data_IF_793101899771
#
_entry.id   IF_793101899771
#
_cell.length_a   1.000
_cell.length_b   1.000
_cell.length_c   1.000
_cell.angle_alpha   90.00
_cell.angle_beta   90.00
_cell.angle_gamma   90.00
#
_symmetry.space_group_name_H-M   'P 1'
#
loop_
_entity.id
_entity.type
_entity.pdbx_description
1 polymer ?
#
# COMPACT_ATOMS: atom_id res chain seq x y z
N UNK A 1 -6.13 17.67 10.24
CA UNK A 1 -5.58 16.76 9.40
C UNK A 1 -6.10 15.50 9.75
N UNK A 2 -6.35 14.83 10.80
CA UNK A 2 -6.99 13.72 10.63
C UNK A 2 -8.38 13.16 10.42
N UNK A 3 -9.04 13.78 10.33
CA UNK A 3 -10.59 14.05 9.68
C UNK A 3 -11.04 14.26 8.49
N UNK A 4 -9.78 15.53 7.76
CA UNK A 4 -9.89 15.79 6.16
C UNK A 4 -9.51 14.75 5.33
N UNK A 5 -8.33 13.90 5.63
CA UNK A 5 -7.77 12.63 5.72
C UNK A 5 -8.96 11.47 5.41
N UNK A 6 -10.05 11.25 6.38
CA UNK A 6 -10.94 10.35 6.57
C UNK A 6 -12.01 10.67 5.12
N UNK A 7 -12.04 12.22 5.26
CA UNK A 7 -13.38 12.68 4.16
C UNK A 7 -12.90 12.65 2.61
N UNK A 8 -11.87 12.28 2.77
CA UNK A 8 -10.21 12.29 1.63
C UNK A 8 -11.15 10.95 0.90
N UNK A 9 -10.90 10.12 1.78
CA UNK A 9 -10.86 8.80 1.52
C UNK A 9 -12.27 8.26 1.07
N UNK A 10 -12.99 8.59 1.83
CA UNK A 10 -14.79 8.27 1.92
C UNK A 10 -15.58 9.21 1.17
N UNK A 11 -15.32 10.67 0.25
CA UNK A 11 -16.01 11.01 -0.13
C UNK A 11 -15.16 11.81 -1.86
N UNK A 12 -14.34 11.93 -1.37
CA UNK A 12 -13.73 12.59 -2.57
C UNK A 12 -13.26 11.47 -3.57
N UNK A 13 -12.35 10.67 -3.15
CA UNK A 13 -12.64 9.35 -3.60
C UNK A 13 -13.18 8.57 -4.31
N UNK A 14 -14.50 8.83 -3.64
CA UNK A 14 -15.79 8.05 -4.24
C UNK A 14 -16.95 8.63 -5.65
N UNK A 15 -16.93 9.99 -5.27
CA UNK A 15 -16.78 10.71 -6.77
C UNK A 15 -16.64 10.43 -8.18
N UNK A 16 -15.53 9.76 -8.30
CA UNK A 16 -15.35 9.61 -9.68
C UNK A 16 -15.47 8.27 -10.08
N UNK A 17 -16.06 7.66 -9.07
CA UNK A 17 -15.75 5.77 -9.34
C UNK A 17 -16.81 5.35 -10.60
N UNK A 18 -18.32 5.75 -10.81
CA UNK A 18 -19.14 5.89 -11.94
C UNK A 18 -17.82 5.90 -13.17
N UNK A 19 -17.70 7.02 -13.07
CA UNK A 19 -16.97 7.65 -14.59
C UNK A 19 -15.14 6.70 -14.68
N UNK A 20 -14.88 6.52 -13.49
CA UNK A 20 -13.80 6.04 -13.65
C UNK A 20 -13.52 4.07 -13.91
N UNK A 21 -14.90 3.96 -13.84
CA UNK A 21 -15.08 2.19 -14.20
C UNK A 21 -15.21 2.27 -15.74
N UNK A 22 -15.90 3.32 -16.61
CA UNK A 22 -16.31 3.07 -17.53
C UNK A 22 -15.13 3.89 -19.01
N UNK A 23 -14.27 4.78 -18.24
CA UNK A 23 -13.43 5.46 -19.38
C UNK A 23 -12.81 6.03 -18.02
N UNK A 24 -11.52 5.55 -19.46
CA UNK A 24 -9.85 5.86 -18.75
C UNK A 24 -9.74 7.82 -18.63
N UNK A 25 -9.60 8.04 -17.37
CA UNK A 25 -9.33 9.40 -17.05
C UNK A 25 -8.03 10.06 -17.35
N UNK A 26 -8.15 11.15 -18.37
CA UNK A 26 -7.02 11.94 -18.64
C UNK A 26 -6.01 12.41 -17.64
N UNK A 27 -4.69 12.41 -17.75
CA UNK A 27 -3.45 12.72 -16.64
C UNK A 27 -4.32 14.02 -16.29
N UNK A 28 -4.48 14.53 -17.30
CA UNK A 28 -5.02 16.22 -16.73
C UNK A 28 -6.25 16.74 -15.83
N UNK A 29 -6.84 15.67 -15.96
CA UNK A 29 -8.43 15.51 -15.31
C UNK A 29 -7.84 15.19 -13.69
N UNK A 30 -7.03 13.84 -13.74
CA UNK A 30 -6.53 13.38 -12.57
C UNK A 30 -6.03 14.31 -11.89
N UNK A 31 -4.94 14.76 -12.38
CA UNK A 31 -3.92 16.23 -11.81
C UNK A 31 -4.95 17.33 -11.01
N UNK A 32 -5.66 17.68 -11.60
CA UNK A 32 -6.86 18.74 -11.42
C UNK A 32 -7.65 18.06 -10.00
N UNK A 33 -8.14 16.97 -9.85
CA UNK A 33 -8.65 16.07 -8.78
C UNK A 33 -7.69 15.93 -7.59
N UNK A 34 -6.41 15.52 -7.99
CA UNK A 34 -5.20 15.33 -6.70
C UNK A 34 -4.83 16.53 -6.28
N UNK A 35 -4.80 17.85 -7.25
CA UNK A 35 -4.63 18.89 -6.62
C UNK A 35 -5.94 20.00 -5.76
N UNK A 36 -6.74 19.39 -6.36
CA UNK A 36 -8.00 19.52 -5.08
C UNK A 36 -7.68 18.88 -3.86
N UNK A 37 -7.61 17.31 -3.81
CA UNK A 37 -7.50 16.47 -2.87
C UNK A 37 -6.18 17.10 -1.94
N UNK A 38 -5.03 17.64 -2.56
CA UNK A 38 -3.47 17.93 -1.85
C UNK A 38 -4.50 19.36 -1.00
N UNK A 39 -4.84 20.09 -1.34
CA UNK A 39 -5.15 21.49 -0.88
C UNK A 39 -6.08 21.12 -0.11
N UNK A 40 -6.86 20.34 0.09
CA UNK A 40 -7.80 20.00 0.83
C UNK A 40 -7.38 19.89 1.98
N UNK A 41 -6.13 18.35 1.99
CA UNK A 41 -5.74 17.89 3.09
C UNK A 41 -4.43 19.06 4.09
N UNK A 42 -3.72 19.78 2.85
CA UNK A 42 -2.74 20.56 3.24
C UNK A 42 -3.24 21.96 4.04
N UNK A 43 -4.23 22.69 3.39
CA UNK A 43 -4.29 23.65 3.66
C UNK A 43 -5.56 24.29 4.21
N UNK A 44 -6.67 23.09 3.69
CA UNK A 44 -8.11 23.33 4.36
C UNK A 44 -8.86 24.30 4.09
N UNK A 45 -9.44 24.68 5.06
CA UNK A 45 -10.18 26.08 4.50
C UNK A 45 -10.17 27.37 4.34
N UNK A 46 -8.71 27.35 4.70
CA UNK A 46 -7.75 28.86 4.67
C UNK A 46 -7.13 29.17 3.34
N UNK A 47 -7.83 30.38 2.88
CA UNK A 47 -7.32 31.36 1.70
C UNK A 47 -5.82 30.71 1.25
N UNK A 48 -4.53 31.15 2.54
CA UNK A 48 -3.72 31.17 2.37
C UNK A 48 -2.91 29.30 2.35
N UNK A 49 -2.21 29.36 0.90
CA UNK A 49 -1.92 27.96 0.23
C UNK A 49 -0.41 27.47 1.42
N UNK A 50 -1.22 26.76 2.24
CA UNK A 50 0.01 25.83 3.27
C UNK A 50 1.07 25.06 2.20
N UNK A 51 2.57 25.21 2.18
CA UNK A 51 3.39 24.11 1.39
C UNK A 51 3.17 23.03 2.47
N UNK A 52 3.38 22.06 1.66
CA UNK A 52 2.58 20.29 1.93
C UNK A 52 4.80 20.08 2.60
N UNK A 53 3.98 18.96 3.60
CA UNK A 53 5.25 18.93 4.56
C UNK A 53 5.84 17.65 3.97
N UNK A 54 4.61 16.93 3.22
CA UNK A 54 5.38 15.55 2.62
C UNK A 54 4.83 15.11 1.18
N UNK A 55 5.81 15.31 -0.22
CA UNK A 55 5.38 14.76 -1.24
C UNK A 55 3.96 14.12 -1.43
N UNK A 56 3.53 14.60 -2.41
CA UNK A 56 2.15 13.66 -2.65
C UNK A 56 2.09 12.18 -3.10
N UNK A 57 2.81 12.07 -3.85
CA UNK A 57 3.51 10.78 -4.13
C UNK A 57 3.72 10.27 -2.88
N UNK A 58 4.70 10.08 -2.04
CA UNK A 58 4.75 9.62 -0.80
C UNK A 58 3.53 9.46 0.31
N UNK A 59 2.14 10.95 0.05
CA UNK A 59 1.27 10.55 0.83
C UNK A 59 0.46 9.66 0.37
N UNK A 60 0.36 9.27 -0.91
CA UNK A 60 -0.42 7.87 -1.66
C UNK A 60 -0.24 6.58 -1.30
N UNK A 61 1.24 6.52 -1.45
CA UNK A 61 1.74 5.36 -0.73
C UNK A 61 0.93 4.45 0.40
N UNK A 62 0.98 3.11 0.52
CA UNK A 62 -0.03 2.38 1.51
C UNK A 62 0.59 3.01 2.81
N UNK A 63 0.56 2.66 4.27
CA UNK A 63 0.70 2.80 5.46
C UNK A 63 2.06 1.94 5.76
N UNK A 64 1.84 0.90 5.19
CA UNK A 64 2.83 -0.26 5.74
C UNK A 64 4.24 0.10 4.82
N UNK A 65 4.10 1.38 4.05
CA UNK A 65 5.19 1.75 3.29
C UNK A 65 5.65 3.10 3.67
N UNK A 66 4.84 3.58 4.86
CA UNK A 66 5.47 5.26 5.16
C UNK A 66 4.48 5.62 4.37
N UNK A 67 3.41 5.86 3.58
CA UNK A 67 2.61 6.92 3.25
C UNK A 67 0.97 6.97 4.06
N UNK A 68 0.44 7.88 3.22
CA UNK A 68 -1.20 7.77 4.21
C UNK A 68 -1.90 7.05 3.67
N UNK A 69 -1.58 6.53 2.62
CA UNK A 69 -2.20 5.06 2.15
C UNK A 69 -4.17 6.05 1.62
N UNK A 70 -3.51 7.27 0.81
CA UNK A 70 -4.29 7.94 -0.03
C UNK A 70 -4.15 7.13 -1.39
N UNK A 71 -5.67 7.45 -2.13
CA UNK A 71 -5.94 6.74 -3.06
C UNK A 71 -5.15 6.80 -4.14
N UNK A 72 -4.35 6.49 -5.20
CA UNK A 72 -3.70 7.03 -6.03
C UNK A 72 -5.00 6.73 -7.56
N UNK A 73 -5.32 7.99 -8.02
CA UNK A 73 -6.67 7.89 -8.55
C UNK A 73 -6.22 7.05 -10.09
N UNK A 74 -4.57 7.23 -10.60
CA UNK A 74 -4.57 6.98 -11.94
C UNK A 74 -4.48 5.24 -11.98
N UNK A 75 -4.03 4.86 -10.64
CA UNK A 75 -4.18 3.16 -10.37
C UNK A 75 -5.37 2.82 -10.05
N UNK A 76 -6.09 3.81 -9.38
CA UNK A 76 -7.60 3.26 -9.32
C UNK A 76 -8.21 3.02 -10.45
N UNK A 77 -8.58 3.97 -11.55
CA UNK A 77 -8.99 4.37 -13.02
C UNK A 77 -8.48 2.76 -13.37
N UNK A 78 -7.20 2.67 -13.53
CA UNK A 78 -6.46 1.16 -13.94
C UNK A 78 -7.36 -0.30 -13.64
N UNK A 79 -7.51 -0.23 -12.21
CA UNK A 79 -8.09 -1.46 -11.81
C UNK A 79 -9.42 -1.11 -11.58
N UNK A 80 -10.32 -0.35 -11.89
CA UNK A 80 -11.61 0.12 -12.36
C UNK A 80 -11.67 -0.38 -13.84
N UNK A 81 -11.08 -0.07 -14.61
CA UNK A 81 -11.02 -0.67 -16.21
C UNK A 81 -11.00 -2.19 -16.36
N UNK A 82 -9.61 -2.79 -15.02
CA UNK A 82 -9.53 -4.39 -15.40
C UNK A 82 -10.86 -5.15 -15.15
N UNK A 83 -11.49 -4.59 -14.59
CA UNK A 83 -12.82 -5.48 -14.45
C UNK A 83 -13.25 -6.01 -15.69
N UNK A 84 -13.24 -5.24 -17.17
CA UNK A 84 -13.81 -5.40 -18.12
C UNK A 84 -12.97 -6.18 -18.49
N UNK A 85 -11.70 -6.82 -18.81
CA UNK A 85 -10.67 -7.74 -19.05
C UNK A 85 -11.42 -8.99 -18.60
N UNK A 86 -11.60 -8.94 -16.81
CA UNK A 86 -12.10 -9.99 -16.30
C UNK A 86 -13.57 -10.43 -16.71
N UNK A 87 -14.62 -9.59 -16.78
CA UNK A 87 -15.75 -9.54 -17.36
C UNK A 87 -15.74 -10.33 -18.88
N UNK A 88 -14.58 -9.86 -19.72
CA UNK A 88 -14.98 -10.58 -20.78
C UNK A 88 -14.28 -11.89 -21.51
N UNK A 89 -12.93 -12.51 -20.34
CA UNK A 89 -12.66 -14.02 -20.04
C UNK A 89 -13.59 -15.04 -19.40
N UNK A 90 -14.72 -14.46 -18.05
CA UNK A 90 -15.53 -14.71 -17.65
C UNK A 90 -17.39 -15.09 -17.93
N UNK A 91 -17.73 -13.93 -18.51
CA UNK A 91 -19.01 -13.70 -18.48
C UNK A 91 -19.43 -14.55 -20.45
N UNK A 92 -19.90 -15.33 -20.68
CA UNK A 92 -20.22 -16.00 -21.65
C UNK A 92 -22.23 -15.16 -22.17
N UNK A 93 -22.16 -15.69 -23.39
CA UNK A 93 -23.31 -14.94 -24.38
C UNK A 93 -24.02 -13.88 -23.34
N UNK A 94 -23.26 -12.61 -23.78
CA UNK A 94 -23.23 -10.87 -23.82
C UNK A 94 -23.07 -10.45 -24.90
N UNK A 95 -24.15 -9.89 -25.10
CA UNK A 95 -23.94 -8.36 -26.49
C UNK A 95 -22.87 -7.95 -26.57
N UNK A 96 -22.41 -7.46 -25.48
CA UNK A 96 -21.35 -6.26 -25.40
C UNK A 96 -20.09 -7.18 -25.84
N UNK A 97 -19.98 -8.34 -25.53
CA UNK A 97 -18.80 -9.33 -25.80
C UNK A 97 -18.50 -9.68 -27.36
N UNK A 98 -19.55 -9.95 -27.55
CA UNK A 98 -19.90 -10.21 -29.06
C UNK A 98 -19.68 -9.66 -30.14
N UNK A 99 -20.09 -8.17 -29.95
CA UNK A 99 -19.84 -6.51 -30.15
C UNK A 99 -18.28 -6.78 -30.26
N UNK A 100 -17.55 -6.63 -29.31
CA UNK A 100 -15.75 -6.40 -28.87
C UNK A 100 -15.05 -7.72 -29.87
N UNK A 101 -15.58 -8.97 -30.05
CA UNK A 101 -15.25 -9.90 -30.54
C UNK A 101 -15.13 -9.67 -32.06
N UNK A 102 -16.40 -9.36 -32.56
CA UNK A 102 -15.87 -9.21 -33.62
C UNK A 102 -15.36 -7.88 -34.41
N UNK A 103 -15.77 -6.92 -33.49
CA UNK A 103 -14.70 -5.33 -33.69
C UNK A 103 -12.96 -5.97 -33.51
N UNK A 104 -12.62 -6.83 -32.71
CA UNK A 104 -11.49 -7.01 -32.40
C UNK A 104 -10.92 -8.14 -32.14
N UNK A 105 -11.27 -9.08 -33.35
CA UNK A 105 -11.48 -10.61 -33.86
C UNK A 105 -9.58 -10.94 -33.00
N UNK A 106 -9.31 -11.71 -32.29
CA UNK A 106 -8.07 -12.37 -31.97
C UNK A 106 -8.27 -13.79 -32.44
N UNK A 107 -7.36 -13.90 -33.29
CA UNK A 107 -7.24 -15.25 -33.81
C UNK A 107 -6.53 -16.63 -32.56
N UNK A 108 -5.14 -15.41 -31.96
CA UNK A 108 -4.96 -16.66 -30.68
C UNK A 108 -5.28 -16.66 -29.71
N UNK A 109 -6.53 -16.21 -29.20
CA UNK A 109 -6.99 -16.14 -27.80
C UNK A 109 -8.44 -16.12 -27.49
N UNK A 110 -9.40 -16.63 -27.17
CA UNK A 110 -10.52 -16.62 -26.67
C UNK A 110 -10.97 -15.76 -25.75
N UNK A 111 -9.95 -15.77 -24.77
CA UNK A 111 -10.09 -15.06 -23.79
C UNK A 111 -9.93 -13.47 -23.60
N UNK A 112 -9.33 -13.16 -24.49
CA UNK A 112 -9.31 -11.74 -24.52
C UNK A 112 -9.16 -10.99 -26.26
N UNK A 113 -9.58 -9.96 -26.46
CA UNK A 113 -9.64 -9.49 -28.40
C UNK A 113 -8.12 -9.33 -28.45
N UNK A 114 -7.90 -8.81 -29.98
CA UNK A 114 -6.79 -8.29 -30.28
C UNK A 114 -6.69 -7.06 -30.13
N UNK A 115 -5.07 -6.60 -29.44
CA UNK A 115 -4.86 -5.40 -29.06
C UNK A 115 -5.79 -4.10 -30.12
N UNK A 116 -6.03 -3.02 -29.42
CA UNK A 116 -6.53 -1.90 -30.53
C UNK A 116 -5.24 -1.12 -31.08
N UNK A 117 -4.66 -1.31 -32.08
CA UNK A 117 -3.70 -0.88 -32.96
C UNK A 117 -4.02 0.01 -33.99
N UNK A 118 -5.31 0.32 -34.41
CA UNK A 118 -5.42 1.48 -35.48
C UNK A 118 -6.47 2.54 -34.88
N UNK A 119 -6.19 3.80 -35.02
CA UNK A 119 -6.76 5.02 -35.78
C UNK A 119 -8.22 5.45 -34.91
N UNK A 120 -8.96 4.57 -34.26
CA UNK A 120 -9.89 4.44 -33.19
C UNK A 120 -9.69 4.94 -31.88
N UNK A 121 -9.07 6.14 -31.46
CA UNK A 121 -8.34 6.13 -29.95
C UNK A 121 -9.27 6.63 -29.26
N UNK A 122 -10.60 6.76 -29.86
CA UNK A 122 -11.68 7.23 -29.00
C UNK A 122 -12.36 6.58 -28.41
N UNK A 123 -12.53 5.05 -28.84
CA UNK A 123 -13.51 3.94 -28.62
C UNK A 123 -13.50 3.92 -26.79
N UNK A 124 -14.72 3.54 -25.94
CA UNK A 124 -14.40 3.39 -24.59
C UNK A 124 -13.80 1.45 -24.46
N UNK A 125 -13.64 0.95 -25.38
CA UNK A 125 -12.92 -0.47 -25.34
C UNK A 125 -11.35 -0.03 -25.59
N UNK A 126 -11.21 0.55 -27.13
CA UNK A 126 -9.70 0.54 -26.94
C UNK A 126 -9.27 1.69 -25.38
N UNK A 127 -9.93 2.55 -24.75
CA UNK A 127 -9.33 2.89 -23.45
C UNK A 127 -9.34 1.99 -22.43
N UNK A 128 -10.04 0.82 -22.30
CA UNK A 128 -10.35 -0.04 -21.25
C UNK A 128 -8.50 -1.38 -21.84
N UNK A 129 -8.65 -1.21 -23.83
CA UNK A 129 -7.59 -2.17 -23.65
C UNK A 129 -6.08 -1.86 -23.46
N UNK A 130 -5.68 -0.06 -23.17
CA UNK A 130 -4.74 0.51 -22.73
C UNK A 130 -4.61 0.05 -21.22
N UNK A 131 -4.95 -0.88 -20.54
CA UNK A 131 -4.89 -1.56 -19.19
C UNK A 131 -4.81 -3.31 -19.30
N UNK A 132 -4.54 -3.82 -20.52
CA UNK A 132 -4.59 -5.02 -21.04
C UNK A 132 -3.13 -6.19 -20.28
N UNK A 133 -2.44 -5.05 -20.80
CA UNK A 133 -0.81 -5.74 -20.00
C UNK A 133 -1.26 -5.86 -18.76
N UNK A 134 -1.39 -5.09 -17.84
CA UNK A 134 -1.08 -4.69 -16.74
C UNK A 134 -2.15 -6.15 -15.79
N UNK A 135 -3.30 -5.56 -16.54
CA UNK A 135 -4.08 -7.16 -15.88
C UNK A 135 -3.48 -8.35 -16.53
N UNK A 136 -3.27 -8.76 -17.58
CA UNK A 136 -3.41 -9.90 -18.00
C UNK A 136 -1.31 -10.35 -17.22
N UNK A 137 -0.45 -9.84 -17.31
CA UNK A 137 0.58 -10.14 -16.27
C UNK A 137 0.00 -10.43 -14.98
N UNK A 138 -1.00 -10.97 -14.41
CA UNK A 138 -1.50 -11.39 -13.15
C UNK A 138 -2.57 -12.19 -13.27
N UNK A 139 -2.94 -12.56 -14.55
CA UNK A 139 -4.11 -13.60 -15.00
C UNK A 139 -3.47 -14.82 -15.63
N UNK A 140 -4.04 -15.43 -14.83
CA UNK A 140 -3.19 -17.41 -15.69
C UNK A 140 -5.02 -18.04 -16.12
N UNK A 141 -4.50 -18.55 -17.49
CA UNK A 141 -6.42 -19.39 -17.42
C UNK A 141 -5.68 -20.79 -16.70
N UNK A 142 -6.78 -20.94 -15.95
CA UNK A 142 -7.36 -22.45 -15.95
C UNK A 142 -7.26 -23.35 -17.22
N UNK A 143 -6.46 -24.35 -17.39
CA UNK A 143 -6.69 -24.80 -18.98
C UNK A 143 -8.20 -25.62 -18.89
N UNK A 144 -8.42 -26.14 -17.85
CA UNK A 144 -9.54 -27.39 -17.67
C UNK A 144 -9.64 -28.36 -19.01
N UNK A 145 -10.61 -28.50 -19.58
CA UNK A 145 -10.44 -29.51 -19.95
C UNK A 145 -9.69 -29.65 -21.79
N UNK A 146 -8.65 -27.98 -21.96
CA UNK A 146 -7.88 -27.69 -22.66
C UNK A 146 -9.30 -26.86 -23.80
N UNK A 147 -9.90 -27.24 -24.17
CA UNK A 147 -10.52 -26.32 -25.53
C UNK A 147 -10.55 -25.76 -25.61
N UNK A 148 -10.95 -24.54 -24.58
CA UNK A 148 -10.71 -22.81 -24.77
C UNK A 148 -9.65 -22.32 -24.54
N UNK A 149 -8.07 -23.17 -24.58
CA UNK A 149 -7.64 -22.34 -24.08
C UNK A 149 -6.22 -22.50 -25.03
N UNK A 150 -5.60 -21.70 -25.84
CA UNK A 150 -4.41 -21.94 -26.94
C UNK A 150 -3.07 -22.51 -26.19
N UNK A 151 -2.58 -23.52 -26.60
CA UNK A 151 -1.40 -23.84 -26.17
C UNK A 151 -0.56 -23.07 -26.16
N UNK A 152 0.14 -22.45 -27.36
CA UNK A 152 1.12 -21.25 -27.56
C UNK A 152 0.86 -19.83 -26.70
N UNK A 153 -0.15 -19.62 -26.82
CA UNK A 153 -0.11 -17.90 -26.59
C UNK A 153 -1.06 -17.74 -25.33
N UNK A 154 -1.88 -18.45 -24.60
CA UNK A 154 -2.60 -18.01 -23.32
C UNK A 154 -1.20 -18.66 -22.86
N UNK A 155 -2.06 -17.68 -21.35
CA UNK A 155 -0.87 -17.91 -20.51
C UNK A 155 -1.61 -18.98 -19.30
N UNK A 156 -1.30 -19.95 -19.66
CA UNK A 156 -1.91 -21.41 -18.73
C UNK A 156 -0.68 -21.83 -17.85
N UNK A 157 -0.14 -21.47 -17.81
CA UNK A 157 1.28 -21.66 -16.55
C UNK A 157 1.91 -20.50 -15.89
N UNK A 158 1.60 -20.08 -15.06
CA UNK A 158 1.67 -18.79 -14.18
C UNK A 158 2.96 -17.89 -14.80
N UNK A 159 2.70 -16.83 -15.26
CA UNK A 159 4.00 -16.12 -15.48
C UNK A 159 4.91 -16.07 -16.92
N UNK A 160 4.17 -17.22 -17.79
CA UNK A 160 4.58 -17.68 -18.91
C UNK A 160 3.83 -18.08 -20.00
N UNK A 161 3.92 -17.22 -21.27
CA UNK A 161 3.79 -17.76 -22.17
C UNK A 161 4.55 -18.44 -23.37
N UNK A 162 4.03 -19.67 -23.58
CA UNK A 162 5.41 -20.52 -24.19
C UNK A 162 5.56 -19.98 -25.54
N UNK A 163 4.69 -19.61 -26.62
CA UNK A 163 5.47 -18.91 -27.76
C UNK A 163 6.71 -17.72 -27.83
N UNK A 164 6.16 -16.57 -26.35
CA UNK A 164 7.00 -15.81 -26.25
C UNK A 164 8.80 -16.16 -25.51
N UNK A 165 8.53 -17.56 -24.79
CA UNK A 165 9.42 -18.43 -23.93
C UNK A 165 10.06 -19.29 -25.10
N UNK A 166 9.74 -19.70 -25.70
CA UNK A 166 9.96 -20.81 -27.00
C UNK A 166 9.85 -20.18 -28.33
N UNK A 167 10.27 -18.96 -28.56
CA UNK A 167 10.10 -18.71 -30.32
C UNK A 167 10.12 -19.09 -31.24
N UNK A 168 10.99 -19.91 -30.96
CA UNK A 168 11.93 -21.15 -32.49
C UNK A 168 11.05 -22.02 -32.40
N UNK A 169 10.27 -22.52 -31.36
CA UNK A 169 9.99 -23.74 -31.52
C UNK A 169 8.00 -23.28 -32.15
N UNK A 170 7.58 -22.55 -31.27
CA UNK A 170 6.37 -22.13 -31.49
C UNK A 170 6.47 -21.67 -32.95
N UNK A 171 7.07 -20.80 -33.97
CA UNK A 171 7.85 -20.74 -34.67
C UNK A 171 7.70 -22.23 -35.82
N UNK A 172 8.11 -22.77 -35.90
CA UNK A 172 8.15 -24.05 -36.39
C UNK A 172 6.76 -24.54 -36.11
N UNK A 173 5.93 -24.79 -35.40
CA UNK A 173 5.15 -25.57 -34.86
C UNK A 173 3.72 -24.96 -36.53
N UNK A 174 3.64 -26.72 -36.84
CA UNK A 174 2.61 -27.10 -37.34
C UNK A 174 1.09 -26.54 -37.23
N UNK A 175 0.62 -26.42 -36.31
CA UNK A 175 -0.13 -25.39 -36.08
C UNK A 175 0.01 -23.89 -34.54
N UNK A 176 -0.13 -23.16 -35.58
CA UNK A 176 0.40 -22.01 -33.55
C UNK A 176 -0.73 -21.46 -33.28
N UNK A 177 -1.96 -22.17 -33.80
CA UNK A 177 -3.16 -22.09 -33.15
C UNK A 177 -3.81 -22.80 -32.34
N UNK A 178 -3.00 -24.24 -32.18
CA UNK A 178 -3.69 -25.33 -31.49
C UNK A 178 -4.46 -24.97 -29.77
N UNK A 179 -5.30 -25.69 -29.84
CA UNK A 179 -5.45 -25.73 -28.56
C UNK A 179 -4.85 -27.31 -27.08
N UNK A 180 -4.88 -26.87 -26.13
CA UNK A 180 -4.38 -28.25 -25.00
C UNK A 180 -5.10 -29.19 -25.20
N UNK A 181 -6.49 -28.98 -25.57
CA UNK A 181 -6.88 -30.30 -26.14
C UNK A 181 -6.38 -30.90 -27.83
N UNK A 182 -6.15 -29.87 -28.66
CA UNK A 182 -5.99 -30.55 -29.66
C UNK A 182 -3.87 -31.29 -29.77
N UNK A 183 -3.41 -30.68 -28.46
CA UNK A 183 -1.84 -31.34 -28.15
C UNK A 183 -1.77 -32.51 -27.06
N UNK A 184 -2.40 -32.09 -26.30
CA UNK A 184 -2.85 -33.60 -25.19
C UNK A 184 -3.50 -34.70 -25.67
N UNK A 185 -2.11 -35.70 -25.83
CA UNK A 185 -3.09 -37.19 -25.81
C UNK A 185 -3.26 -37.57 -24.56
N UNK A 186 -4.58 -37.88 -23.99
CA UNK A 186 -4.92 -38.29 -23.12
C UNK A 186 -5.08 -39.97 -22.80
N UNK A 187 -4.77 -40.59 -23.77
CA UNK A 187 -4.62 -42.27 -23.44
C UNK A 187 -3.55 -42.74 -23.19
N UNK A 188 -3.73 -43.39 -22.39
CA UNK A 188 -3.25 -44.45 -21.46
C UNK A 188 -1.87 -44.43 -21.13
N UNK A 189 -1.16 -44.47 -20.31
CA UNK A 189 0.31 -44.79 -19.74
C UNK A 189 0.90 -43.19 -20.40
N UNK A 190 0.74 -41.59 -19.45
CA UNK A 190 1.54 -40.43 -19.52
C UNK A 190 1.17 -39.24 -20.19
N UNK A 191 1.11 -38.28 -19.57
CA UNK A 191 0.84 -37.22 -20.09
C UNK A 191 1.90 -36.51 -21.21
N UNK A 192 1.61 -37.20 -22.13
CA UNK A 192 2.43 -36.90 -23.53
C UNK A 192 1.82 -35.74 -24.12
N UNK A 193 2.80 -34.53 -24.34
CA UNK A 193 1.99 -33.18 -24.92
C UNK A 193 3.00 -34.05 -26.79
N UNK A 194 2.19 -34.05 -27.66
CA UNK A 194 1.69 -34.17 -29.21
C UNK A 194 1.55 -33.21 -30.06
N UNK A 195 2.45 -32.24 -30.04
CA UNK A 195 2.96 -30.83 -31.11
C UNK A 195 3.68 -31.21 -32.03
N UNK A 196 3.43 -30.95 -33.76
CA UNK A 196 3.69 -31.60 -34.57
C UNK A 196 4.79 -29.99 -34.73
N UNK A 197 5.75 -30.34 -35.86
CA UNK A 197 7.23 -29.72 -36.44
C UNK A 197 6.76 -29.66 -37.23
N UNK A 198 6.69 -28.33 -38.45
CA UNK A 198 6.86 -28.29 -40.14
C UNK A 198 8.12 -28.40 -40.57
N UNK A 199 8.95 -28.50 -39.72
CA UNK A 199 10.42 -27.21 -40.49
C UNK A 199 11.68 -28.25 -39.71
N UNK A 200 12.65 -28.81 -40.40
CA UNK A 200 13.61 -29.66 -39.68
C UNK A 200 14.34 -28.34 -38.72
N UNK A 201 14.47 -29.02 -37.49
CA UNK A 201 15.01 -28.15 -36.00
C UNK A 201 16.45 -27.87 -36.20
N UNK A 202 16.83 -26.44 -37.30
CA UNK A 202 17.99 -26.18 -37.07
C UNK A 202 18.03 -24.55 -36.19
N UNK A 203 19.39 -24.40 -36.34
CA UNK A 203 20.08 -23.06 -35.30
C UNK A 203 19.85 -23.11 -33.73
N UNK A 204 19.54 -24.55 -32.89
CA UNK A 204 19.16 -24.22 -31.53
C UNK A 204 17.93 -24.41 -31.43
N UNK A 205 16.86 -24.77 -31.97
CA UNK A 205 15.79 -25.03 -31.94
C UNK A 205 15.57 -27.16 -31.17
N UNK A 206 16.47 -27.52 -31.76
CA UNK A 206 16.17 -28.76 -30.85
C UNK A 206 16.43 -28.51 -29.23
N UNK A 207 17.42 -27.83 -28.85
CA UNK A 207 17.82 -27.81 -27.71
C UNK A 207 16.74 -26.71 -26.88
N UNK A 208 15.76 -25.72 -27.36
CA UNK A 208 14.46 -24.93 -27.11
C UNK A 208 13.67 -26.05 -26.95
N UNK A 209 13.49 -27.15 -27.86
CA UNK A 209 12.18 -28.00 -27.87
C UNK A 209 12.82 -29.26 -26.60
N UNK A 210 14.18 -29.72 -26.25
CA UNK A 210 14.21 -30.54 -24.98
C UNK A 210 14.19 -29.54 -23.55
N UNK A 211 14.22 -28.24 -23.93
CA UNK A 211 14.36 -27.21 -22.70
C UNK A 211 12.17 -27.12 -22.24
N UNK A 212 11.37 -27.14 -23.63
CA UNK A 212 9.66 -27.03 -23.54
C UNK A 212 9.61 -28.24 -22.64
N UNK A 213 10.04 -29.34 -23.37
CA UNK A 213 9.91 -30.74 -23.00
C UNK A 213 9.97 -30.80 -21.56
N UNK A 214 11.07 -30.16 -21.02
CA UNK A 214 11.52 -30.68 -19.44
C UNK A 214 10.68 -29.37 -18.39
N UNK A 215 10.31 -28.04 -19.40
CA UNK A 215 9.18 -27.42 -18.58
C UNK A 215 7.91 -27.83 -18.72
N UNK A 216 7.38 -28.52 -19.49
CA UNK A 216 5.96 -28.91 -19.52
C UNK A 216 6.02 -30.23 -18.89
N UNK A 217 6.59 -30.93 -18.22
CA UNK A 217 6.98 -31.88 -17.85
C UNK A 217 6.70 -31.58 -16.40
N UNK A 218 7.92 -30.82 -15.87
CA UNK A 218 7.64 -30.07 -14.45
C UNK A 218 6.44 -29.10 -14.25
N UNK A 219 5.69 -28.55 -15.12
CA UNK A 219 4.92 -27.75 -14.85
C UNK A 219 3.34 -27.99 -15.05
N UNK A 220 3.22 -28.68 -16.23
CA UNK A 220 1.97 -28.54 -16.93
C UNK A 220 0.85 -30.03 -16.35
N UNK A 221 1.89 -31.10 -16.54
CA UNK A 221 1.43 -32.36 -16.17
C UNK A 221 0.13 -32.68 -15.77
N UNK A 222 0.13 -31.56 -13.90
CA UNK A 222 -1.29 -31.78 -13.50
C UNK A 222 -1.93 -30.75 -13.50
N UNK A 223 -2.03 -29.85 -14.42
CA UNK A 223 -2.82 -28.57 -14.76
C UNK A 223 -3.91 -29.18 -15.60
N UNK A 224 -4.36 -29.84 -16.47
CA UNK A 224 -5.14 -30.07 -17.14
C UNK A 224 -6.40 -30.87 -16.78
N UNK A 225 -7.52 -30.50 -16.61
CA UNK A 225 -8.61 -31.65 -15.88
C UNK A 225 -9.71 -31.82 -16.61
N UNK A 226 -10.56 -32.24 -16.13
CA UNK A 226 -12.21 -32.42 -17.04
C UNK A 226 -13.29 -31.60 -17.14
N UNK A 227 -13.21 -30.54 -16.07
CA UNK A 227 -13.50 -29.29 -15.29
C UNK A 227 -13.36 -28.10 -17.03
N UNK A 228 -14.84 -27.16 -16.46
CA UNK A 228 -14.23 -26.05 -17.61
C UNK A 228 -13.25 -25.20 -17.59
N UNK A 229 -12.55 -25.29 -18.66
CA UNK A 229 -11.51 -23.92 -18.68
C UNK A 229 -11.64 -22.40 -17.94
N UNK A 230 -11.59 -21.48 -17.11
CA UNK A 230 -11.23 -20.22 -16.84
C UNK A 230 -10.16 -19.27 -16.25
N UNK A 231 -10.49 -17.95 -16.51
CA UNK A 231 -9.48 -17.06 -15.97
C UNK A 231 -8.92 -17.33 -14.14
N UNK A 232 -7.79 -17.22 -13.98
CA UNK A 232 -7.54 -17.31 -12.59
C UNK A 232 -7.01 -15.92 -12.57
N UNK A 233 -7.01 -15.42 -11.36
CA UNK A 233 -6.86 -14.02 -10.87
C UNK A 233 -5.73 -14.60 -9.72
N UNK A 234 -4.21 -13.92 -10.04
CA UNK A 234 -3.16 -14.73 -9.16
C UNK A 234 -2.61 -14.05 -8.03
N UNK A 235 -3.38 -12.58 -7.11
CA UNK A 235 -2.74 -11.75 -6.42
C UNK A 235 -3.69 -12.10 -5.31
N UNK A 236 -5.16 -13.08 -5.58
CA UNK A 236 -6.08 -13.09 -4.59
C UNK A 236 -6.12 -14.54 -4.76
N UNK A 237 -5.75 -14.95 -2.90
CA UNK A 237 -5.92 -16.39 -2.55
C UNK A 237 -7.13 -17.22 -3.32
N UNK A 238 -8.30 -16.49 -3.12
CA UNK A 238 -9.70 -17.54 -3.93
C UNK A 238 -9.32 -17.53 -5.44
N UNK A 239 -8.57 -16.99 -6.43
CA UNK A 239 -8.08 -17.08 -7.51
C UNK A 239 -9.20 -15.83 -8.32
N UNK A 240 -10.31 -15.56 -7.25
CA UNK A 240 -11.40 -14.12 -7.98
C UNK A 240 -10.50 -12.65 -7.75
N UNK A 241 -11.32 -12.66 -9.14
CA UNK A 241 -10.89 -10.51 -9.31
C UNK A 241 -11.63 -10.00 -8.63
N UNK A 242 -11.06 -8.92 -8.14
CA UNK A 242 -11.29 -7.60 -7.72
C UNK A 242 -10.78 -6.49 -7.91
N UNK A 243 -11.71 -5.68 -8.12
CA UNK A 243 -10.86 -4.18 -8.15
C UNK A 243 -9.92 -4.03 -7.35
N UNK A 244 -10.00 -4.42 -5.65
CA UNK A 244 -9.13 -4.04 -4.58
C UNK A 244 -8.23 -4.58 -4.80
N UNK A 245 -8.36 -6.31 -5.01
CA UNK A 245 -6.91 -6.84 -5.12
C UNK A 245 -6.04 -6.13 -6.46
N UNK A 246 -6.78 -6.14 -7.72
CA UNK A 246 -5.93 -5.09 -8.52
C UNK A 246 -5.41 -3.84 -8.31
N UNK A 247 -6.17 -3.03 -7.40
CA UNK A 247 -5.57 -1.78 -7.32
C UNK A 247 -4.11 -2.06 -6.05
N UNK A 248 -4.22 -3.24 -5.24
CA UNK A 248 -2.88 -3.20 -4.32
C UNK A 248 -2.08 -4.00 -5.57
N UNK A 249 -2.01 -4.54 -6.05
CA UNK A 249 -0.91 -4.88 -7.18
C UNK A 249 -0.19 -3.91 -7.76
N UNK A 250 -0.95 -2.88 -8.67
CA UNK A 250 -0.60 -1.53 -8.88
C UNK A 250 0.18 -0.97 -8.00
N UNK A 251 -0.35 -0.77 -6.92
CA UNK A 251 0.11 0.07 -6.13
C UNK A 251 1.60 -0.75 -5.47
N UNK A 252 1.49 -1.68 -5.17
CA UNK A 252 2.34 -2.28 -4.96
C UNK A 252 3.97 -2.54 -5.85
N UNK A 253 2.98 -2.77 -6.94
CA UNK A 253 4.35 -2.34 -8.30
C UNK A 253 4.93 -1.16 -8.90
N UNK A 254 4.13 -0.11 -8.36
CA UNK A 254 4.23 1.78 -8.49
C UNK A 254 5.43 2.21 -7.24
N UNK A 255 4.98 1.94 -5.85
CA UNK A 255 5.45 2.39 -5.03
C UNK A 255 6.24 1.52 -4.15
N UNK A 256 7.59 1.82 -4.03
CA UNK A 256 8.89 0.84 -3.54
C UNK A 256 9.04 1.98 -2.09
N UNK A 257 8.18 1.98 -1.53
CA UNK A 257 8.46 2.67 -0.11
C UNK A 257 9.47 1.54 0.37
N UNK A 258 9.82 2.11 2.21
CA UNK A 258 10.73 1.32 2.75
C UNK A 258 9.88 0.44 3.56
N UNK A 259 10.01 -0.86 3.07
CA UNK A 259 9.47 -2.04 3.34
C UNK A 259 9.43 -2.34 5.02
N UNK A 260 10.33 -1.75 5.62
CA UNK A 260 10.88 -1.52 7.26
C UNK A 260 9.96 -0.82 7.97
N UNK A 261 9.23 0.17 6.86
CA UNK A 261 8.86 1.31 7.92
C UNK A 261 7.67 0.91 9.24
N UNK A 262 7.64 1.53 10.06
CA UNK A 262 7.06 1.05 11.72
C UNK A 262 5.46 1.66 11.71
N UNK A 263 4.95 1.13 10.62
CA UNK A 263 3.46 1.45 10.65
C UNK A 263 2.53 0.85 11.55
N UNK A 264 2.87 0.16 11.81
CA UNK A 264 2.01 -0.97 13.00
C UNK A 264 2.15 0.24 14.52
N UNK A 265 3.30 0.59 14.32
CA UNK A 265 3.58 1.30 15.64
C UNK A 265 2.85 2.81 16.02
N UNK A 266 3.11 3.45 14.58
CA UNK A 266 2.29 4.29 14.11
C UNK A 266 0.43 4.71 14.51
N UNK A 267 -0.39 3.44 13.70
CA UNK A 267 -0.97 3.64 13.42
C UNK A 267 -2.19 2.93 14.47
N UNK A 268 -2.12 3.40 15.39
CA UNK A 268 -2.73 2.31 16.49
C UNK A 268 -4.03 3.10 16.53
N UNK A 269 -5.17 2.24 16.87
CA UNK A 269 -6.89 2.80 16.53
C UNK A 269 -7.50 3.56 17.88
N UNK A 270 -6.68 2.91 18.69
CA UNK A 270 -6.85 3.91 20.43
C UNK A 270 -6.35 5.29 20.14
N UNK A 271 -5.31 5.55 19.31
CA UNK A 271 -5.04 6.83 19.33
C UNK A 271 -5.04 7.59 18.60
N UNK A 272 -6.08 9.00 18.59
CA UNK A 272 -6.34 9.96 18.21
C UNK A 272 -5.75 10.25 16.60
N UNK A 273 -6.70 10.31 15.90
CA UNK A 273 -5.87 10.50 14.38
C UNK A 273 -5.15 11.54 13.96
N UNK A 274 -5.37 12.26 14.45
CA UNK A 274 -4.19 13.34 14.70
C UNK A 274 -3.01 13.24 15.06
N UNK A 275 -2.94 12.58 16.59
CA UNK A 275 -0.95 12.38 16.84
C UNK A 275 -1.12 11.44 16.05
N UNK A 276 -1.56 10.40 15.68
CA UNK A 276 -0.97 9.33 14.85
C UNK A 276 -0.30 9.90 13.52
N UNK A 277 -0.86 11.12 12.92
CA UNK A 277 -0.18 11.83 11.51
C UNK A 277 0.99 12.39 12.31
N UNK A 278 0.66 13.11 13.34
CA UNK A 278 1.96 13.95 13.76
C UNK A 278 3.15 12.77 13.98
N UNK A 279 2.58 11.65 14.66
CA UNK A 279 3.51 10.81 14.45
C UNK A 279 4.62 10.52 13.64
N UNK A 280 3.63 10.12 12.66
CA UNK A 280 4.27 9.48 11.35
C UNK A 280 5.31 10.70 10.58
N UNK A 281 4.56 11.85 10.56
CA UNK A 281 5.36 12.92 9.79
C UNK A 281 6.74 13.24 10.44
N UNK A 282 7.09 12.98 12.38
CA UNK A 282 7.61 12.85 13.17
C UNK A 282 8.53 11.72 12.64
N UNK A 283 8.40 10.18 12.14
CA UNK A 283 8.93 9.17 11.90
C UNK A 283 9.60 10.15 10.46
N UNK A 284 9.19 10.78 9.24
CA UNK A 284 9.71 10.84 8.55
C UNK A 284 10.35 12.26 8.33
N UNK A 285 10.74 12.83 9.50
CA UNK A 285 11.53 13.95 10.24
C UNK A 285 11.16 15.11 9.25
N UNK A 286 9.62 15.32 9.10
CA UNK A 286 8.61 16.25 8.10
C UNK A 286 8.39 17.21 8.77
N UNK A 287 8.20 17.48 9.95
CA UNK A 287 7.84 18.42 11.03
C UNK A 287 8.56 19.66 10.79
N UNK A 288 7.71 20.94 11.70
CA UNK A 288 8.45 22.33 11.46
C UNK A 288 9.39 22.81 12.62
N UNK A 289 10.79 21.90 12.77
CA UNK A 289 11.10 21.86 13.40
C UNK A 289 12.28 22.94 12.68
N UNK A 290 13.04 23.70 13.56
CA UNK A 290 14.04 25.02 12.95
C UNK A 290 15.20 24.45 11.93
N UNK A 291 15.59 23.36 12.32
CA UNK A 291 16.45 22.72 10.91
C UNK A 291 15.37 23.01 9.74
N UNK A 292 14.14 22.19 9.99
CA UNK A 292 13.58 22.03 8.66
C UNK A 292 12.87 23.57 8.02
N UNK A 293 12.71 24.26 8.70
CA UNK A 293 12.43 25.72 8.23
C UNK A 293 13.40 26.12 8.08
N UNK A 294 14.66 25.97 8.42
CA UNK A 294 15.82 26.07 7.58
C UNK A 294 16.20 26.31 6.26
N UNK A 295 16.20 24.76 6.46
CA UNK A 295 16.35 24.00 4.91
C UNK A 295 15.17 24.43 3.70
N UNK A 296 13.88 25.06 4.58
CA UNK A 296 13.13 25.69 3.57
C UNK A 296 13.09 27.20 3.32
N UNK A 297 14.62 27.77 3.13
CA UNK A 297 14.94 29.27 3.29
C UNK A 297 14.53 30.20 4.09
N UNK A 298 14.15 30.13 5.51
CA UNK A 298 13.84 31.00 6.18
C UNK A 298 15.13 31.10 7.36
N UNK A 299 15.40 32.26 7.65
CA UNK A 299 16.31 32.95 8.03
C UNK A 299 15.97 33.01 9.90
N UNK A 300 16.49 31.60 10.12
CA UNK A 300 16.55 32.30 11.94
C UNK A 300 17.39 31.70 12.41
N UNK A 301 17.42 31.55 13.72
CA UNK A 301 18.66 31.07 13.94
C UNK A 301 18.40 29.64 14.74
N UNK A 302 19.20 28.77 14.91
CA UNK A 302 18.54 27.29 15.48
C UNK A 302 19.02 27.19 16.30
N UNK A 303 18.50 26.97 17.80
CA UNK A 303 18.69 27.01 19.22
C UNK A 303 17.01 26.18 19.67
N UNK A 304 17.42 24.77 20.33
CA UNK A 304 16.48 24.19 20.56
C UNK A 304 15.94 24.69 21.85
N UNK A 305 14.41 24.88 21.83
CA UNK A 305 13.34 25.57 22.48
C UNK A 305 13.36 24.84 23.92
N UNK A 306 13.99 23.82 24.04
CA UNK A 306 13.81 23.33 25.04
C UNK A 306 14.88 22.51 26.39
N UNK A 307 15.79 22.35 25.93
CA UNK A 307 17.41 22.85 26.53
C UNK A 307 18.14 24.19 26.33
N UNK A 308 18.04 24.79 25.03
CA UNK A 308 18.90 25.72 24.57
C UNK A 308 20.29 25.75 24.45
N UNK A 309 20.33 24.72 24.49
CA UNK A 309 22.20 24.20 24.46
C UNK A 309 22.40 24.08 23.26
N UNK A 310 21.73 22.94 22.52
CA UNK A 310 21.94 22.35 20.88
C UNK A 310 20.71 23.12 19.60
N UNK A 311 21.67 22.27 18.67
CA UNK A 311 20.53 23.14 17.46
C UNK A 311 19.30 22.39 17.69
N UNK A 312 18.06 22.82 17.29
CA UNK A 312 16.87 21.95 16.87
C UNK A 312 16.95 20.84 15.72
N UNK A 313 16.69 19.91 15.81
CA UNK A 313 16.20 18.35 15.15
C UNK A 313 15.22 17.56 15.47
N UNK A 314 14.57 17.26 14.88
CA UNK A 314 13.70 16.55 15.61
C UNK A 314 14.05 15.29 16.11
N UNK A 315 15.36 14.49 16.43
CA UNK A 315 16.05 13.51 17.14
C UNK A 315 16.43 14.39 18.03
N UNK A 316 17.22 15.44 17.96
CA UNK A 316 17.46 15.75 19.44
C UNK A 316 16.40 16.53 20.17
N UNK A 317 15.16 16.59 19.78
CA UNK A 317 14.06 17.24 19.98
C UNK A 317 13.11 16.03 21.22
N UNK A 318 13.33 14.80 20.50
CA UNK A 318 12.20 13.88 21.19
C UNK A 318 13.21 13.01 21.62
N UNK A 319 14.45 12.86 21.27
CA UNK A 319 15.51 11.59 21.70
C UNK A 319 16.52 12.84 22.63
N UNK A 320 17.62 12.99 22.10
CA UNK A 320 18.63 13.59 22.36
C UNK A 320 18.65 14.62 23.42
N UNK A 321 17.76 15.77 23.45
CA UNK A 321 17.28 16.70 24.35
C UNK A 321 17.54 16.47 25.67
N UNK A 322 18.50 16.99 26.47
CA UNK A 322 18.22 17.03 28.13
C UNK A 322 16.88 16.77 28.87
N UNK A 323 16.02 18.32 28.32
CA UNK A 323 14.83 18.56 28.40
C UNK A 323 13.63 17.14 28.43
N UNK A 324 13.82 16.78 27.06
CA UNK A 324 12.83 15.40 26.35
C UNK A 324 13.77 14.21 27.31
N UNK A 325 15.04 14.18 27.39
CA UNK A 325 15.41 12.38 28.55
C UNK A 325 15.05 12.74 29.60
N UNK A 326 14.75 13.94 30.29
CA UNK A 326 14.37 13.98 31.60
C UNK A 326 13.08 13.62 31.84
N UNK A 327 11.85 13.93 30.50
CA UNK A 327 10.18 13.77 30.88
C UNK A 327 10.04 12.41 30.15
N UNK A 328 11.02 11.48 29.29
CA UNK A 328 11.30 10.25 29.20
C UNK A 328 11.55 9.33 30.41
N UNK A 329 12.64 9.78 31.11
CA UNK A 329 13.28 9.21 32.02
C UNK A 329 12.18 9.19 33.57
N UNK A 330 11.33 10.64 33.48
CA UNK A 330 10.25 10.35 34.55
C UNK A 330 9.26 10.01 34.24
N UNK A 331 8.33 9.75 32.87
CA UNK A 331 7.62 8.55 33.13
C UNK A 331 7.95 7.57 32.96
N UNK A 332 9.77 6.72 32.93
CA UNK A 332 10.12 5.66 32.98
C UNK A 332 10.12 5.38 34.55
N UNK A 333 10.39 5.93 35.14
CA UNK A 333 10.20 5.86 36.77
C UNK A 333 8.90 5.88 37.71
N UNK A 334 7.79 6.40 36.58
CA UNK A 334 6.64 5.63 37.11
C UNK A 334 5.72 4.74 36.69
N UNK A 335 6.87 4.74 35.29
CA UNK A 335 5.96 2.62 35.05
C UNK A 335 7.02 2.31 33.96
N UNK A 336 7.99 1.53 35.07
CA UNK A 336 8.99 0.44 34.19
C UNK A 336 8.47 0.15 33.09
N UNK A 337 7.62 -0.61 32.66
CA UNK A 337 7.10 -0.99 31.67
C UNK A 337 7.23 -0.43 30.32
N UNK A 338 7.73 1.19 30.30
CA UNK A 338 7.79 2.08 29.12
C UNK A 338 8.61 1.57 28.84
N UNK A 339 9.18 1.44 27.25
CA UNK A 339 10.07 1.19 26.80
C UNK A 339 11.29 2.16 26.85
N UNK A 340 12.21 1.84 26.78
CA UNK A 340 13.67 2.87 26.06
C UNK A 340 13.72 3.45 24.86
N UNK A 341 14.10 4.44 24.42
CA UNK A 341 14.67 5.06 23.34
C UNK A 341 15.60 4.30 22.57
N UNK A 342 15.26 4.37 21.54
CA UNK A 342 16.62 3.96 20.50
C UNK A 342 17.70 5.84 19.94
N UNK A 343 18.65 5.20 19.29
CA UNK A 343 19.62 6.57 18.94
C UNK A 343 18.87 7.42 18.46
N UNK A 344 17.81 7.34 17.56
CA UNK A 344 17.02 8.16 16.72
C UNK A 344 15.31 7.88 16.78
N UNK A 345 14.77 9.16 16.23
CA UNK A 345 13.51 8.44 16.52
C UNK A 345 12.75 8.00 15.31
N UNK A 346 13.29 7.23 14.66
CA UNK A 346 12.77 6.26 13.32
C UNK A 346 12.91 4.97 14.01
N UNK A 347 14.37 4.90 14.72
CA UNK A 347 14.64 3.25 15.43
C UNK A 347 13.93 3.12 16.82
N UNK A 348 13.57 4.48 17.31
CA UNK A 348 12.66 4.23 18.25
C UNK A 348 11.39 3.68 18.48
N UNK A 349 10.71 4.05 16.97
CA UNK A 349 9.44 4.24 16.62
C UNK A 349 9.08 2.93 16.50
N UNK A 350 10.06 1.80 15.32
CA UNK A 350 10.20 1.04 15.04
C UNK A 350 10.54 -0.65 16.21
N UNK A 351 11.28 -0.21 17.08
CA UNK A 351 11.44 -0.75 18.41
C UNK A 351 10.58 -0.83 19.28
N UNK A 352 9.34 0.00 18.88
CA UNK A 352 8.35 0.03 19.77
C UNK A 352 6.94 -0.80 19.49
N UNK A 353 7.27 -2.06 20.54
CA UNK A 353 6.52 -2.99 20.75
C UNK A 353 4.21 -2.39 20.32
N UNK A 354 4.09 -3.33 19.74
CA UNK A 354 3.03 -3.16 18.87
C UNK A 354 2.03 -4.08 19.15
N UNK A 355 2.66 -5.00 19.91
CA UNK A 355 1.82 -6.24 21.09
C UNK A 355 0.65 -5.67 21.40
N UNK A 356 -0.77 -6.40 21.33
CA UNK A 356 -1.54 -6.26 22.06
C UNK A 356 -2.05 -6.19 23.57
N UNK A 357 -2.48 -5.14 24.23
CA UNK A 357 -1.83 -5.00 25.76
C UNK A 357 -2.80 -5.44 26.85
N UNK A 358 -2.78 -6.94 27.64
CA UNK A 358 -3.31 -7.50 28.59
C UNK A 358 -3.42 -6.79 29.82
N UNK A 359 -2.48 -5.89 29.84
CA UNK A 359 -2.90 -5.48 31.38
C UNK A 359 -2.81 -3.68 31.19
N UNK A 360 -2.96 -2.68 32.40
CA UNK A 360 -2.90 -1.51 32.59
C UNK A 360 -1.89 -0.86 32.27
N UNK A 361 -0.48 -1.60 32.49
CA UNK A 361 0.66 -1.15 32.31
C UNK A 361 1.70 -1.33 30.64
N UNK A 362 0.65 -2.51 30.30
CA UNK A 362 1.13 -2.73 29.21
C UNK A 362 0.62 -1.95 27.91
N UNK A 363 -0.95 -1.16 28.32
CA UNK A 363 -1.76 -0.24 27.61
C UNK A 363 -1.08 1.06 27.69
N UNK A 364 -0.18 1.42 28.87
CA UNK A 364 0.65 2.74 29.26
C UNK A 364 1.25 2.84 27.97
N UNK A 365 2.39 1.30 28.58
CA UNK A 365 3.59 1.62 27.29
C UNK A 365 3.43 1.38 25.71
N UNK A 366 1.69 1.00 25.49
CA UNK A 366 1.50 0.80 24.37
C UNK A 366 0.90 2.14 23.57
N UNK A 367 0.65 3.46 24.30
CA UNK A 367 0.55 4.97 24.61
C UNK A 367 1.64 5.67 24.10
N UNK A 368 1.93 5.41 25.32
CA UNK A 368 3.57 6.16 26.15
C UNK A 368 4.39 7.13 24.45
N UNK A 369 4.64 6.31 23.45
CA UNK A 369 5.43 7.12 22.10
C UNK A 369 4.48 8.11 21.62
N UNK A 370 3.57 7.73 21.40
CA UNK A 370 2.60 8.93 20.97
C UNK A 370 2.60 9.62 22.16
N UNK A 371 2.23 9.45 23.47
CA UNK A 371 1.67 10.78 24.19
C UNK A 371 2.76 11.34 24.39
N UNK A 372 3.76 10.89 25.08
CA UNK A 372 5.12 11.35 25.34
C UNK A 372 6.02 12.50 24.33
N UNK A 373 5.91 12.34 23.08
CA UNK A 373 6.10 12.94 22.08
C UNK A 373 5.63 13.67 21.83
N UNK A 374 3.97 13.57 21.81
CA UNK A 374 2.56 14.95 21.70
C UNK A 374 3.19 15.96 22.14
N UNK A 375 2.88 15.75 23.95
CA UNK A 375 3.20 16.84 24.80
C UNK A 375 4.88 17.51 24.50
N UNK A 376 6.00 16.72 24.58
CA UNK A 376 7.23 17.27 24.20
C UNK A 376 6.89 17.95 22.96
N UNK A 377 6.00 18.47 21.95
CA UNK A 377 5.73 19.16 21.06
C UNK A 377 4.99 20.11 21.11
N UNK A 378 4.02 19.64 22.39
CA UNK A 378 3.13 20.81 22.63
C UNK A 378 3.73 22.07 23.43
N UNK A 379 5.17 21.41 24.43
CA UNK A 379 5.54 22.11 25.34
C UNK A 379 6.80 23.09 24.48
N UNK A 380 7.50 22.14 23.52
CA UNK A 380 7.68 23.09 22.23
C UNK A 380 7.30 24.11 21.71
N UNK A 381 6.16 23.90 21.10
CA UNK A 381 5.63 25.16 21.09
C UNK A 381 5.13 25.99 21.94
N UNK A 382 4.61 25.65 23.13
CA UNK A 382 4.25 26.57 24.19
C UNK A 382 5.50 27.46 24.57
N UNK A 383 6.78 27.50 24.39
CA UNK A 383 7.70 28.27 24.60
C UNK A 383 8.26 29.22 23.17
N UNK A 384 7.81 28.40 21.90
CA UNK A 384 7.68 29.68 21.00
C UNK A 384 6.81 30.50 20.88
N UNK A 385 5.27 29.89 21.49
CA UNK A 385 4.55 31.13 20.70
C UNK A 385 3.81 31.73 22.15
N UNK A 386 4.00 31.10 23.59
CA UNK A 386 3.66 31.49 24.78
C UNK A 386 4.39 31.96 25.38
N UNK A 387 5.90 32.16 25.74
CA UNK A 387 6.67 32.75 25.97
C UNK A 387 7.02 31.71 27.25
N UNK A 388 6.01 30.75 27.74
CA UNK A 388 6.05 30.01 28.74
C UNK A 388 6.43 28.76 28.87
N UNK A 389 7.22 28.03 30.19
CA UNK A 389 7.81 26.96 30.30
C UNK A 389 7.36 26.14 31.39
N UNK A 390 7.01 24.78 31.48
CA UNK A 390 6.71 23.76 32.10
C UNK A 390 8.37 23.14 32.77
N UNK A 391 7.84 22.86 33.67
CA UNK A 391 8.76 21.82 34.62
C UNK A 391 8.42 20.12 33.88
N UNK A 392 9.68 19.50 33.82
CA UNK A 392 9.70 18.00 32.93
C UNK A 392 8.77 17.53 33.64
N UNK A 393 8.42 16.90 35.04
CA UNK A 393 7.23 16.67 35.78
C UNK A 393 5.90 16.99 35.44
N UNK A 394 5.24 17.95 35.16
CA UNK A 394 4.19 18.34 34.24
C UNK A 394 3.99 18.30 33.15
N UNK A 395 5.01 17.67 32.46
CA UNK A 395 5.22 17.27 31.25
C UNK A 395 4.83 15.86 31.05
N UNK A 396 5.46 15.12 31.89
CA UNK A 396 5.20 13.82 31.89
C UNK A 396 3.84 13.50 32.58
N UNK A 397 3.23 13.87 33.73
CA UNK A 397 2.14 14.18 34.29
C UNK A 397 0.80 14.22 33.05
N UNK A 398 1.15 15.55 32.12
CA UNK A 398 0.13 15.60 31.10
C UNK A 398 0.20 14.07 30.07
N UNK A 399 1.65 13.87 29.93
CA UNK A 399 1.38 12.64 29.08
C UNK A 399 0.69 11.22 29.78
N UNK A 400 1.24 11.10 30.73
CA UNK A 400 0.40 10.16 31.39
C UNK A 400 -1.45 10.30 31.50
N UNK A 401 -1.88 11.52 31.40
CA UNK A 401 -2.92 11.62 31.42
C UNK A 401 -3.74 10.97 29.67
N UNK A 402 -2.76 11.76 28.88
CA UNK A 402 -3.31 10.89 27.23
C UNK A 402 -3.40 9.28 27.91
N UNK A 403 -2.16 8.82 28.25
CA UNK A 403 -2.11 7.43 28.18
C UNK A 403 -2.93 6.39 29.04
N UNK A 404 -3.83 7.34 29.20
CA UNK A 404 -5.14 6.66 30.17
C UNK A 404 -5.92 7.01 29.45
N UNK A 405 -6.53 8.20 29.12
CA UNK A 405 -7.43 9.05 28.41
C UNK A 405 -7.74 8.40 27.06
N UNK A 406 -7.05 7.70 26.18
CA UNK A 406 -7.19 7.47 25.38
C UNK A 406 -7.38 5.50 25.32
N UNK A 407 -7.16 4.93 25.75
CA UNK A 407 -7.53 3.57 26.26
C UNK A 407 -8.86 3.60 27.20
N UNK A 408 -9.35 4.37 27.85
CA UNK A 408 -10.02 4.56 28.60
C UNK A 408 -11.35 5.35 28.04
N UNK A 409 -11.03 5.76 26.71
CA UNK A 409 -12.06 6.37 25.92
C UNK A 409 -12.28 5.17 24.67
N UNK A 410 -11.65 4.33 24.84
CA UNK A 410 -11.72 3.28 23.85
C UNK A 410 -12.92 1.73 24.76
N UNK A 411 -12.70 2.35 25.56
CA UNK A 411 -13.02 0.77 26.53
C UNK A 411 -12.27 -0.20 27.14
N UNK A 412 -10.96 -0.07 26.72
CA UNK A 412 -9.82 -0.71 27.02
C UNK A 412 -9.31 -0.89 28.28
N UNK A 413 -9.66 0.11 29.32
CA UNK A 413 -9.23 0.50 30.46
C UNK A 413 -10.24 0.96 31.77
N UNK A 414 -11.08 0.82 32.67
CA UNK A 414 -11.63 1.58 33.23
C UNK A 414 -11.64 2.86 34.00
N UNK A 415 -12.78 3.75 33.91
CA UNK A 415 -12.30 4.93 34.43
C UNK A 415 -11.33 4.70 35.95
N UNK A 416 -12.08 4.15 37.05
CA UNK A 416 -11.58 3.71 38.29
C UNK A 416 -10.12 2.93 38.17
N UNK A 417 -9.65 2.28 37.23
CA UNK A 417 -8.45 1.26 37.16
C UNK A 417 -7.73 2.30 36.97
N UNK A 418 -7.73 3.15 35.96
CA UNK A 418 -7.19 4.42 35.28
C UNK A 418 -6.50 5.56 36.51
N UNK A 419 -7.91 6.13 37.21
CA UNK A 419 -7.74 6.68 38.11
C UNK A 419 -6.81 6.05 39.17
N UNK A 420 -7.10 4.91 39.78
CA UNK A 420 -5.97 4.17 40.81
C UNK A 420 -4.99 4.56 40.48
N UNK A 421 -4.35 4.06 39.08
CA UNK A 421 -2.90 4.02 38.56
C UNK A 421 -2.56 5.39 38.91
N UNK A 422 -2.99 6.13 38.21
CA UNK A 422 -2.08 7.64 38.58
C UNK A 422 -2.11 8.00 40.03
N UNK A 423 -3.32 8.11 40.59
CA UNK A 423 -2.44 7.76 42.55
C UNK A 423 -1.32 7.59 42.80
N UNK A 424 -1.52 5.92 42.51
CA UNK A 424 -0.33 5.16 42.52
C UNK A 424 0.89 5.41 42.74
N UNK A 425 0.97 6.05 41.21
CA UNK A 425 1.91 6.41 40.42
C UNK A 425 2.48 8.10 41.34
N UNK A 426 1.56 8.69 41.42
CA UNK A 426 1.84 9.84 42.21
C UNK A 426 2.42 9.84 43.03
N UNK A 427 2.50 8.48 44.41
CA UNK A 427 2.94 8.77 45.77
C UNK A 427 4.22 8.09 45.07
N UNK A 428 4.57 7.10 44.04
CA UNK A 428 6.21 6.41 44.11
C UNK A 428 6.99 7.46 43.31
N UNK A 429 6.33 8.41 42.40
CA UNK A 429 7.19 8.90 41.50
C UNK A 429 7.72 10.74 41.51
N UNK A 430 7.08 11.27 42.92
CA UNK A 430 7.24 12.40 43.62
C UNK A 430 6.47 12.86 42.26
N UNK A 431 5.94 13.06 41.66
CA UNK A 431 4.49 13.60 40.25
C UNK A 431 4.07 14.98 41.23
N UNK A 432 4.04 14.86 42.63
CA UNK A 432 3.08 15.79 43.09
C UNK A 432 4.12 16.94 43.95
N UNK A 433 5.75 17.12 44.16
CA UNK A 433 6.52 18.38 44.00
C UNK A 433 6.08 19.50 43.27
N UNK A 434 5.49 20.79 44.01
CA UNK A 434 5.01 21.74 43.51
C UNK A 434 6.23 22.38 42.12
#
# INVERSE_FOLDING_TARGET
>A
MGGRVVLNKTVLSSQPVYLFSLLKAPKTVINRMEGIQRRFIWSGNSDSAKAPLVSWERCKAPRSQGGLGITDLASFNEAMLSKWHWRYANESNRWWKTLISHKYPNTHSLWYPNRCNNGFANSAWANISKVHDQFWNSTCIDPGSGAWCSFWHDVWIPNTCLAANFPRVAAAASDPEARISDVRNGNVEGNHWDFHLNIMLRGGAERELCSLIDFLDRHATNRVSSGPSRPVWLPDPDNAFSVHSMYRTLVKNKFQGDPNFPAKSIWKHVIPSKICIFLWLTTLKRIQTLDNLKRKGWSIANRCALCEKEEESVDHLFIKCDYGKEVWYKCRMACPSIANTSEDIFSTVRDWKSSTPNNINEWINFCALHAITWQLWLERNRRIFQEASQNPTTVARKAFNLMIEWPTAMGKITKEEGQKWLHDQSTRAHLNAP
#
